data_IF_633835279584
#
_entry.id   IF_633835279584
#
_cell.length_a   1.000
_cell.length_b   1.000
_cell.length_c   1.000
_cell.angle_alpha   90.00
_cell.angle_beta   90.00
_cell.angle_gamma   90.00
#
_symmetry.space_group_name_H-M   'P 1'
#
loop_
_entity.id
_entity.type
_entity.pdbx_description
1 polymer ?
#
# COMPACT_ATOMS: atom_id res chain seq x y z
N UNK A 1 26.80 -13.71 -54.48
CA UNK A 1 26.87 -12.85 -53.43
C UNK A 1 25.63 -12.23 -52.50
N UNK A 2 25.19 -13.18 -51.66
CA UNK A 2 24.00 -12.47 -50.84
C UNK A 2 24.58 -11.40 -49.99
N UNK A 3 23.65 -10.52 -49.55
CA UNK A 3 23.78 -9.41 -49.10
C UNK A 3 23.41 -9.53 -47.28
N UNK A 4 23.65 -9.63 -46.47
CA UNK A 4 23.63 -10.08 -45.34
C UNK A 4 23.11 -8.85 -44.76
N UNK A 5 21.63 -8.60 -44.35
CA UNK A 5 21.31 -7.52 -43.82
C UNK A 5 21.35 -7.72 -42.22
N UNK A 6 22.32 -6.97 -41.24
CA UNK A 6 22.26 -6.11 -39.75
C UNK A 6 21.01 -6.44 -39.54
N UNK A 7 20.54 -7.53 -38.33
CA UNK A 7 20.01 -7.02 -37.22
C UNK A 7 20.21 -6.20 -36.48
N UNK A 8 18.96 -4.69 -36.11
CA UNK A 8 19.18 -3.81 -35.35
C UNK A 8 18.73 -5.16 -33.44
N UNK A 9 19.78 -4.62 -32.78
CA UNK A 9 19.57 -4.83 -31.26
C UNK A 9 17.95 -4.49 -31.05
N UNK A 10 17.46 -5.20 -30.39
CA UNK A 10 16.04 -4.94 -29.81
C UNK A 10 16.80 -4.18 -28.48
N UNK A 11 16.55 -2.85 -28.58
CA UNK A 11 16.66 -2.13 -26.52
C UNK A 11 16.05 -2.83 -25.74
N UNK A 12 16.55 -3.11 -24.58
CA UNK A 12 16.29 -3.59 -23.11
C UNK A 12 15.51 -2.66 -22.66
N UNK A 13 15.36 -1.88 -23.22
CA UNK A 13 14.19 -0.63 -22.00
C UNK A 13 13.02 -0.97 -22.30
N UNK A 14 12.49 -1.78 -23.44
CA UNK A 14 11.11 -1.84 -23.30
C UNK A 14 10.34 -2.77 -22.72
N UNK A 15 11.00 -3.82 -22.39
CA UNK A 15 10.50 -5.21 -21.85
C UNK A 15 10.28 -4.44 -19.93
N UNK A 16 11.04 -4.04 -19.53
CA UNK A 16 11.25 -3.37 -17.98
C UNK A 16 9.73 -2.80 -18.05
N UNK A 17 9.52 -1.58 -19.06
CA UNK A 17 8.67 -0.91 -19.36
C UNK A 17 6.91 -1.62 -19.39
N UNK A 18 7.19 -2.88 -20.17
CA UNK A 18 6.44 -3.51 -20.42
C UNK A 18 5.37 -4.27 -19.44
N UNK A 19 6.84 -4.79 -18.06
CA UNK A 19 6.14 -5.56 -16.64
C UNK A 19 5.95 -4.73 -15.87
N UNK A 20 6.34 -2.99 -15.62
CA UNK A 20 5.68 -1.92 -15.29
C UNK A 20 4.27 -1.49 -15.20
N UNK A 21 4.16 -1.87 -16.13
CA UNK A 21 2.60 -1.76 -16.70
C UNK A 21 2.09 -2.58 -16.38
N UNK A 22 2.45 -3.98 -16.98
CA UNK A 22 1.34 -4.95 -16.85
C UNK A 22 1.15 -5.12 -15.39
N UNK A 23 1.98 -4.89 -14.26
CA UNK A 23 1.98 -5.08 -13.00
C UNK A 23 1.03 -3.90 -12.25
N UNK A 24 1.01 -2.95 -12.75
CA UNK A 24 0.14 -2.00 -12.03
C UNK A 24 -1.67 -1.90 -13.05
N UNK A 25 -1.37 -2.82 -14.03
CA UNK A 25 -3.02 -3.08 -14.49
C UNK A 25 -3.92 -4.46 -14.23
N UNK A 26 -3.24 -5.00 -13.35
CA UNK A 26 -3.22 -7.02 -12.73
C UNK A 26 -4.00 -6.16 -11.23
N UNK A 27 -3.14 -4.97 -10.82
CA UNK A 27 -3.61 -4.80 -9.21
C UNK A 27 -4.95 -4.56 -8.83
N UNK A 28 -5.66 -3.46 -9.98
CA UNK A 28 -7.09 -3.28 -9.80
C UNK A 28 -8.09 -4.06 -10.10
N UNK A 29 -7.78 -5.39 -10.47
CA UNK A 29 -8.77 -6.10 -11.05
C UNK A 29 -8.70 -7.97 -9.64
N UNK A 30 -7.57 -7.40 -8.49
CA UNK A 30 -7.07 -8.32 -7.80
C UNK A 30 -8.82 -8.80 -6.72
N UNK A 31 -9.43 -9.98 -7.06
CA UNK A 31 -10.59 -10.04 -6.18
C UNK A 31 -10.59 -11.09 -5.25
N UNK A 32 -10.21 -10.83 -4.05
CA UNK A 32 -10.51 -11.71 -2.47
C UNK A 32 -11.81 -11.91 -2.49
N UNK A 33 -12.42 -13.41 -2.70
CA UNK A 33 -13.19 -14.17 -2.33
C UNK A 33 -13.35 -13.80 -0.82
N UNK A 34 -12.47 -14.47 -0.22
CA UNK A 34 -12.57 -14.61 1.13
C UNK A 34 -12.66 -13.60 2.10
N UNK A 35 -12.01 -12.22 1.39
CA UNK A 35 -11.71 -11.30 2.20
C UNK A 35 -14.05 -10.06 1.99
N UNK A 36 -14.82 -11.36 1.35
CA UNK A 36 -15.94 -11.12 1.71
C UNK A 36 -16.56 -10.87 2.68
N UNK A 37 -17.12 -9.75 3.12
CA UNK A 37 -17.98 -9.36 4.53
C UNK A 37 -19.03 -10.81 4.47
N UNK A 38 -19.74 -11.25 3.48
CA UNK A 38 -20.84 -12.36 4.10
C UNK A 38 -19.52 -13.93 4.47
N UNK A 39 -18.61 -14.12 4.02
CA UNK A 39 -17.43 -14.95 4.65
C UNK A 39 -16.50 -14.45 5.74
N UNK A 40 -16.49 -13.53 6.05
CA UNK A 40 -15.74 -13.27 7.50
C UNK A 40 -16.77 -13.21 8.78
N UNK A 41 -16.39 -14.03 9.39
CA UNK A 41 -17.17 -14.02 11.06
C UNK A 41 -15.85 -13.70 11.99
N UNK A 42 -14.69 -12.91 11.33
CA UNK A 42 -13.66 -12.41 12.06
C UNK A 42 -13.85 -10.82 11.77
N UNK A 43 -12.75 -10.59 12.92
CA UNK A 43 -12.55 -8.83 13.16
C UNK A 43 -11.24 -8.20 11.50
N UNK A 44 -11.29 -9.50 10.74
CA UNK A 44 -9.85 -9.46 9.65
C UNK A 44 -10.76 -8.19 8.28
N UNK A 45 -9.32 -7.98 7.65
CA UNK A 45 -9.65 -7.36 6.65
C UNK A 45 -10.64 -7.41 5.68
N UNK A 46 -11.33 -6.60 5.31
CA UNK A 46 -12.37 -6.89 4.30
C UNK A 46 -12.00 -6.46 2.82
N UNK A 47 -10.86 -5.74 2.60
CA UNK A 47 -10.62 -5.19 1.39
C UNK A 47 -9.12 -5.43 0.98
N UNK A 48 -8.84 -5.03 -0.54
CA UNK A 48 -7.24 -5.01 -0.74
C UNK A 48 -6.92 -3.78 -0.05
N UNK A 49 -7.11 -2.24 -0.15
CA UNK A 49 -7.23 -1.29 0.39
C UNK A 49 -6.88 -1.45 1.74
N UNK A 50 -7.74 -2.00 3.00
CA UNK A 50 -7.49 -2.39 3.97
C UNK A 50 -6.02 -2.98 4.49
N UNK A 51 -5.64 -4.18 3.57
CA UNK A 51 -5.03 -5.23 3.69
C UNK A 51 -3.74 -4.52 3.39
N UNK A 52 -3.49 -3.43 2.39
CA UNK A 52 -2.44 -2.76 1.67
C UNK A 52 -1.95 -1.57 2.83
N UNK A 53 -3.05 -1.05 3.31
CA UNK A 53 -2.96 -0.29 4.79
C UNK A 53 -2.33 -0.74 5.46
N UNK A 54 -2.53 -2.52 6.62
CA UNK A 54 -2.53 -2.93 7.05
C UNK A 54 -0.76 -3.44 6.76
N UNK A 55 -0.40 -4.06 5.88
CA UNK A 55 1.12 -4.04 5.51
C UNK A 55 1.74 -2.79 5.48
N UNK A 56 1.26 -1.31 4.99
CA UNK A 56 1.85 -0.17 5.40
C UNK A 56 1.99 0.07 6.68
N UNK A 57 1.11 -0.25 7.63
CA UNK A 57 1.37 -0.13 9.15
C UNK A 57 2.57 -1.13 9.66
N UNK A 58 2.17 -1.87 9.95
CA UNK A 58 3.30 -3.45 9.38
C UNK A 58 4.85 -2.92 9.13
N UNK A 59 4.94 -2.36 8.46
CA UNK A 59 6.60 -2.08 7.60
C UNK A 59 6.74 -0.73 8.26
N UNK A 60 5.97 0.39 8.43
CA UNK A 60 6.50 1.25 9.12
C UNK A 60 7.27 0.97 10.58
N UNK A 61 7.22 0.09 11.30
CA UNK A 61 7.62 -0.33 12.25
C UNK A 61 8.54 -1.78 12.30
N UNK A 62 8.76 -2.48 11.51
CA UNK A 62 8.95 -3.81 11.11
C UNK A 62 9.61 -3.81 9.46
N UNK A 63 10.90 -2.68 9.56
CA UNK A 63 10.71 -3.14 7.81
C UNK A 63 11.54 -3.84 7.32
N UNK A 64 12.15 -5.16 8.08
CA UNK A 64 12.17 -6.36 7.72
C UNK A 64 11.03 -7.57 7.98
N UNK A 65 10.10 -7.33 8.32
CA UNK A 65 8.91 -7.76 8.34
C UNK A 65 9.06 -8.98 7.06
N UNK A 66 8.48 -10.55 7.39
CA UNK A 66 8.58 -11.21 6.39
C UNK A 66 7.21 -11.31 5.75
N UNK A 67 6.64 -12.24 4.54
CA UNK A 67 5.48 -11.97 4.63
C UNK A 67 4.97 -13.45 5.32
N UNK A 68 5.84 -14.34 6.23
CA UNK A 68 4.60 -15.01 6.86
C UNK A 68 4.87 -14.33 8.38
N UNK A 69 5.43 -13.25 8.32
CA UNK A 69 4.90 -12.17 9.19
C UNK A 69 4.01 -11.39 9.08
N UNK A 70 3.75 -11.29 7.88
CA UNK A 70 2.72 -10.27 8.02
C UNK A 70 1.40 -11.47 7.60
N UNK A 71 1.67 -12.51 7.77
CA UNK A 71 0.18 -13.51 7.15
C UNK A 71 -0.14 -13.88 8.70
N UNK A 72 0.54 -14.00 9.47
CA UNK A 72 0.56 -14.28 10.92
C UNK A 72 -0.35 -13.17 12.40
N UNK A 73 -0.17 -11.81 10.93
CA UNK A 73 -0.54 -11.20 11.48
C UNK A 73 -2.20 -10.58 11.61
N UNK A 74 -2.19 -10.65 10.47
CA UNK A 74 -3.72 -10.70 9.62
C UNK A 74 -4.39 -11.88 9.62
N UNK A 75 -3.80 -13.33 10.02
CA UNK A 75 -5.14 -14.32 9.65
C UNK A 75 -4.97 -15.53 10.81
N UNK A 76 -5.09 -15.23 12.19
CA UNK A 76 -5.42 -16.22 12.57
C UNK A 76 -6.82 -17.34 12.43
N UNK A 77 -7.52 -16.21 11.69
CA UNK A 77 -8.91 -16.82 10.96
C UNK A 77 -9.33 -16.64 9.50
N UNK A 78 -8.37 -16.05 8.88
CA UNK A 78 -8.36 -16.23 7.29
C UNK A 78 -7.45 -17.83 6.82
N UNK A 79 -8.07 -18.09 5.71
CA UNK A 79 -7.48 -19.60 5.08
C UNK A 79 -7.67 -19.17 3.73
N UNK A 80 -6.98 -18.41 2.76
CA UNK A 80 -6.62 -18.17 1.51
C UNK A 80 -6.25 -19.05 0.58
N UNK A 81 -6.89 -19.03 -0.57
CA UNK A 81 -6.56 -20.30 -1.70
C UNK A 81 -5.23 -20.07 -2.16
N UNK A 82 -5.01 -20.83 -2.80
CA UNK A 82 -3.52 -20.79 -3.76
C UNK A 82 -3.70 -19.31 -4.76
N UNK A 83 -4.87 -19.14 -5.15
CA UNK A 83 -4.80 -17.79 -6.08
C UNK A 83 -4.52 -16.71 -5.31
N UNK A 84 -5.69 -16.29 -4.12
CA UNK A 84 -5.07 -15.72 -2.79
C UNK A 84 -3.87 -15.24 -2.48
N UNK A 85 -3.41 -16.20 -2.31
CA UNK A 85 -1.55 -16.18 -1.92
C UNK A 85 -0.84 -15.84 -3.01
N UNK A 86 -1.34 -15.93 -4.14
CA UNK A 86 -0.30 -15.20 -5.37
C UNK A 86 -0.72 -13.89 -5.76
N UNK A 87 -1.49 -13.19 -4.94
CA UNK A 87 -2.28 -12.24 -5.19
C UNK A 87 -1.52 -11.46 -3.73
N UNK A 88 -1.48 -11.96 -2.82
CA UNK A 88 -0.72 -11.76 -1.05
C UNK A 88 0.50 -11.22 -1.27
N UNK A 89 1.14 -12.33 -1.81
CA UNK A 89 2.65 -12.13 -2.20
C UNK A 89 3.17 -10.99 -2.87
N UNK A 90 1.96 -11.11 -4.17
CA UNK A 90 2.36 -9.46 -5.30
C UNK A 90 1.94 -7.89 -4.45
N UNK A 91 1.03 -8.25 -3.94
CA UNK A 91 0.58 -7.18 -2.85
C UNK A 91 1.79 -6.47 -1.94
N UNK A 92 2.45 -7.45 -1.24
CA UNK A 92 3.30 -7.67 -0.58
C UNK A 92 4.72 -7.42 -1.31
N UNK A 93 4.89 -7.69 -1.43
CA UNK A 93 6.20 -7.53 -2.59
C UNK A 93 6.11 -5.87 -3.59
N UNK A 94 5.32 -6.00 -4.00
CA UNK A 94 4.90 -4.44 -4.77
C UNK A 94 5.11 -3.76 -4.07
N UNK A 95 4.20 -3.49 -2.19
CA UNK A 95 4.62 -2.40 -1.35
C UNK A 95 5.67 -2.57 -0.70
N UNK A 96 6.66 -3.44 -0.74
CA UNK A 96 7.75 -3.13 -0.12
C UNK A 96 8.59 -2.74 -0.72
N UNK A 97 8.76 -2.80 -2.40
CA UNK A 97 9.52 -2.60 -3.50
C UNK A 97 9.46 -0.82 -3.50
N UNK A 98 8.00 -0.33 -3.05
CA UNK A 98 7.73 0.99 -3.88
C UNK A 98 7.66 1.89 -2.03
N UNK A 99 7.87 1.53 -0.83
CA UNK A 99 7.85 2.40 -0.07
C UNK A 99 9.29 2.40 -0.01
N UNK A 100 10.47 1.40 -0.64
CA UNK A 100 11.87 1.66 -0.54
C UNK A 100 12.48 2.10 -1.92
N UNK A 101 11.21 3.01 -2.61
CA UNK A 101 11.80 3.17 -3.96
C UNK A 101 12.59 4.62 -3.38
N UNK A 102 13.60 5.37 -4.43
CA UNK A 102 14.06 6.75 -4.61
C UNK A 102 13.52 7.25 -5.05
N UNK A 103 12.35 7.28 -5.79
CA UNK A 103 11.21 7.75 -7.03
C UNK A 103 9.76 8.17 -5.99
N UNK A 104 9.94 7.49 -5.22
CA UNK A 104 8.37 8.13 -4.64
C UNK A 104 7.55 7.39 -4.87
N UNK A 105 7.48 6.35 -5.62
CA UNK A 105 6.38 5.84 -6.87
C UNK A 105 5.07 4.83 -5.74
N UNK A 106 5.20 4.91 -4.96
CA UNK A 106 3.95 4.37 -3.81
C UNK A 106 2.83 4.68 -4.21
N UNK A 107 1.77 3.80 -4.53
CA UNK A 107 0.58 4.00 -5.00
C UNK A 107 -0.33 2.94 -4.11
N UNK A 108 -1.86 3.80 -3.61
CA UNK A 108 -2.53 3.28 -2.66
C UNK A 108 -3.31 2.31 -3.47
N UNK A 109 -3.47 1.29 -3.06
CA UNK A 109 -4.84 0.10 -3.63
C UNK A 109 -6.04 0.54 -3.43
N UNK A 110 -6.51 1.41 -4.27
CA UNK A 110 -8.01 2.10 -4.86
C UNK A 110 -9.10 2.04 -6.22
N UNK A 111 -10.02 1.30 -6.07
CA UNK A 111 -10.85 1.34 -7.26
C UNK A 111 -10.33 2.28 -8.11
N UNK A 112 -10.32 2.06 -9.19
CA UNK A 112 -9.59 3.07 -10.49
C UNK A 112 -10.77 4.14 -10.74
N UNK A 113 -9.44 5.61 -11.58
CA UNK A 113 -10.17 6.85 -11.79
C UNK A 113 -11.55 6.75 -12.01
N UNK A 114 -11.86 6.20 -12.74
CA UNK A 114 -13.53 5.90 -13.05
C UNK A 114 -14.59 5.38 -12.25
N UNK A 115 -13.93 4.45 -11.31
CA UNK A 115 -15.23 4.59 -10.31
C UNK A 115 -16.00 5.17 -9.51
N UNK A 116 -16.86 4.63 -9.29
CA UNK A 116 -17.69 5.77 -8.39
C UNK A 116 -16.83 6.61 -7.56
N UNK A 117 -17.37 8.16 -6.94
CA UNK A 117 -16.40 8.65 -6.40
C UNK A 117 -16.84 8.10 -4.71
N UNK A 118 -17.92 7.55 -4.82
CA UNK A 118 -18.20 6.57 -3.13
C UNK A 118 -17.67 5.78 -2.95
N UNK A 119 -17.55 4.88 -3.89
CA UNK A 119 -16.50 3.76 -3.68
C UNK A 119 -15.00 3.96 -3.17
N UNK A 120 -14.06 5.44 -4.01
CA UNK A 120 -12.97 5.35 -3.88
C UNK A 120 -13.28 6.10 -2.43
N UNK A 121 -13.52 6.82 -1.55
CA UNK A 121 -14.10 7.12 -0.78
C UNK A 121 -14.03 6.36 0.50
N UNK A 122 -14.98 5.54 0.31
CA UNK A 122 -14.81 3.98 1.31
C UNK A 122 -13.47 2.96 0.89
N UNK A 123 -13.19 2.98 -0.38
CA UNK A 123 -11.69 2.45 -0.09
C UNK A 123 -10.49 3.00 0.54
N UNK A 124 -10.79 4.44 0.30
CA UNK A 124 -9.69 5.07 1.21
C UNK A 124 -9.97 5.24 2.96
N UNK A 125 -11.16 5.05 3.09
CA UNK A 125 -11.34 4.89 4.70
C UNK A 125 -11.12 3.51 4.99
N UNK A 126 -10.84 2.18 4.34
CA UNK A 126 -10.46 1.36 4.63
C UNK A 126 -8.94 1.02 4.93
N UNK A 127 -8.59 1.80 3.63
CA UNK A 127 -7.01 1.88 3.71
C UNK A 127 -6.87 2.31 4.71
N UNK A 128 -7.27 3.89 5.41
CA UNK A 128 -6.67 4.71 7.15
C UNK A 128 -7.02 2.98 7.69
N UNK A 129 -8.19 2.43 7.74
CA UNK A 129 -8.34 1.08 9.01
C UNK A 129 -6.91 0.67 9.04
N UNK A 130 -6.46 0.01 7.85
CA UNK A 130 -5.79 -0.77 8.01
C UNK A 130 -4.69 -0.28 8.28
N UNK A 131 -4.06 0.63 7.84
CA UNK A 131 -2.96 1.71 8.04
C UNK A 131 -2.64 2.06 9.81
N UNK A 132 -4.09 2.20 10.94
CA UNK A 132 -4.29 2.40 12.16
C UNK A 132 -3.81 0.76 12.68
N UNK A 133 -4.80 -0.06 12.07
CA UNK A 133 -4.70 -1.75 12.62
C UNK A 133 -3.15 -2.06 12.55
N UNK A 134 -2.46 -1.89 11.39
CA UNK A 134 -0.78 -2.11 11.09
C UNK A 134 -0.12 -1.36 12.06
N UNK A 135 -0.27 -0.43 12.08
CA UNK A 135 0.89 0.65 13.22
C UNK A 135 0.33 -0.17 14.70
N UNK A 136 -0.93 -0.37 15.11
CA UNK A 136 -0.85 -0.66 16.29
C UNK A 136 -1.14 -2.26 16.53
N UNK A 137 -0.96 -3.07 16.04
CA UNK A 137 -0.41 -4.46 16.05
C UNK A 137 0.80 -4.79 15.75
N UNK A 138 1.50 -3.98 15.36
CA UNK A 138 3.10 -3.62 15.18
C UNK A 138 3.95 -3.09 16.09
N UNK A 139 3.33 -2.43 17.44
CA UNK A 139 4.03 -2.18 18.28
C UNK A 139 3.80 -0.47 18.65
N UNK A 140 3.17 0.20 17.64
CA UNK A 140 2.90 1.78 17.93
C UNK A 140 2.08 1.92 19.26
N UNK A 141 2.83 3.10 19.93
CA UNK A 141 1.94 3.52 21.26
C UNK A 141 1.96 5.13 21.61
N UNK A 142 1.60 5.08 23.00
CA UNK A 142 1.45 6.91 23.16
C UNK A 142 2.94 6.82 23.50
N UNK A 143 4.22 5.86 24.21
CA UNK A 143 4.91 5.72 24.72
C UNK A 143 6.27 6.44 23.39
N UNK A 144 5.77 5.89 22.07
CA UNK A 144 6.36 6.00 20.55
C UNK A 144 6.87 7.33 20.47
N UNK A 145 8.18 8.12 20.30
CA UNK A 145 8.90 9.56 20.20
C UNK A 145 8.05 9.76 18.70
N UNK A 146 7.23 10.12 18.28
CA UNK A 146 6.97 11.03 17.10
C UNK A 146 7.13 12.78 17.10
N UNK A 147 7.46 13.03 15.75
CA UNK A 147 7.27 13.95 15.97
C UNK A 147 6.05 15.03 15.57
N UNK A 148 5.47 16.21 15.70
CA UNK A 148 4.24 16.55 15.74
C UNK A 148 3.72 16.31 14.20
N UNK A 149 4.48 16.45 13.55
CA UNK A 149 3.47 16.22 12.08
C UNK A 149 3.04 14.80 11.90
N UNK A 150 4.13 13.82 12.50
CA UNK A 150 3.47 12.49 12.33
C UNK A 150 2.69 11.80 12.61
N UNK A 151 2.24 12.49 14.24
CA UNK A 151 1.21 12.73 14.93
C UNK A 151 -0.26 13.27 15.04
N UNK A 152 0.21 14.55 14.26
CA UNK A 152 -0.99 15.32 13.42
C UNK A 152 -1.58 14.46 12.09
N UNK A 153 -1.09 13.92 11.42
CA UNK A 153 -0.91 12.96 10.45
C UNK A 153 -1.39 11.34 10.65
N UNK A 154 -1.25 10.75 11.98
CA UNK A 154 -1.94 9.64 12.29
C UNK A 154 -3.31 10.63 12.96
N UNK A 155 -3.38 11.71 13.97
CA UNK A 155 -4.75 12.10 14.07
C UNK A 155 -5.51 11.76 12.74
N UNK A 156 -5.47 12.70 11.47
CA UNK A 156 -6.15 12.85 10.32
C UNK A 156 -6.24 11.69 9.75
N UNK A 157 -5.60 10.48 9.60
CA UNK A 157 -5.52 9.02 9.45
C UNK A 157 -6.86 8.41 9.73
N UNK A 158 -7.14 8.78 11.58
CA UNK A 158 -8.01 8.23 12.01
C UNK A 158 -9.20 9.01 12.01
N UNK A 159 -9.45 10.57 11.66
CA UNK A 159 -10.44 11.00 11.10
C UNK A 159 -11.07 10.49 9.52
N UNK A 160 -9.93 10.03 8.68
CA UNK A 160 -10.26 9.56 7.61
C UNK A 160 -10.96 8.30 7.45
N UNK A 161 -10.33 7.33 8.31
CA UNK A 161 -10.93 6.02 8.43
C UNK A 161 -12.33 6.26 8.67
N UNK A 162 -12.97 7.23 9.28
CA UNK A 162 -14.60 6.77 9.43
C UNK A 162 -14.98 7.60 8.53
N UNK A 163 -15.00 8.12 7.50
CA UNK A 163 -15.82 8.21 6.44
C UNK A 163 -16.01 7.05 5.66
N UNK A 164 -17.35 7.08 5.51
CA UNK A 164 -18.14 6.40 4.77
C UNK A 164 -18.77 6.55 3.41
N UNK A 165 -18.27 7.48 2.81
CA UNK A 165 -18.53 8.16 1.05
C UNK A 165 -20.23 8.08 0.77
N UNK A 166 -21.20 7.89 2.06
CA UNK A 166 -22.82 7.92 1.38
C UNK A 166 -23.14 9.39 1.15
N UNK A 167 -22.36 10.19 1.74
CA UNK A 167 -22.84 12.13 1.14
C UNK A 167 -22.26 12.25 0.20
N UNK A 168 -21.48 11.62 -0.49
CA UNK A 168 -20.16 12.66 -1.45
C UNK A 168 -20.92 12.47 -2.65
N UNK A 169 -21.02 13.66 -3.21
CA UNK A 169 -21.85 13.86 -4.44
C UNK A 169 -20.45 13.57 -5.87
N UNK A 170 -20.82 12.92 -6.50
CA UNK A 170 -20.04 12.85 -8.08
C UNK A 170 -19.81 14.01 -8.84
N UNK A 171 -18.91 15.07 -8.31
CA UNK A 171 -18.14 16.01 -8.76
C UNK A 171 -17.50 16.10 -9.17
N UNK A 172 -16.90 17.43 -9.97
CA UNK A 172 -15.47 17.35 -10.27
C UNK A 172 -14.77 18.17 -9.14
N UNK A 173 -15.42 18.89 -8.39
CA UNK A 173 -14.80 18.98 -6.88
C UNK A 173 -14.09 18.19 -6.25
N UNK A 174 -14.97 17.40 -5.82
CA UNK A 174 -15.07 15.87 -5.07
C UNK A 174 -13.94 15.08 -5.33
N UNK A 175 -13.71 14.76 -7.30
CA UNK A 175 -13.05 14.60 -7.53
C UNK A 175 -11.76 14.92 -7.21
N UNK A 176 -11.42 16.51 -7.50
CA UNK A 176 -10.18 16.57 -7.27
C UNK A 176 -10.08 16.82 -5.21
N UNK A 177 -10.32 16.82 -5.00
CA UNK A 177 -10.88 16.45 -3.19
C UNK A 177 -10.28 14.95 -2.96
N UNK A 178 -10.41 14.14 -3.33
CA UNK A 178 -10.30 12.71 -3.52
C UNK A 178 -8.33 12.37 -3.49
N UNK A 179 -7.86 13.23 -4.49
CA UNK A 179 -6.76 12.78 -5.40
C UNK A 179 -5.92 14.17 -4.34
N UNK A 180 -6.08 15.48 -4.01
CA UNK A 180 -5.26 15.64 -2.68
C UNK A 180 -5.11 15.19 -1.46
N UNK A 181 -6.24 14.40 -1.17
CA UNK A 181 -6.23 13.43 -0.28
C UNK A 181 -5.60 12.11 -0.03
N UNK A 182 -5.65 11.51 -1.52
CA UNK A 182 -5.09 10.59 -1.59
C UNK A 182 -3.40 11.00 -1.52
N UNK A 183 -3.06 12.12 -2.25
CA UNK A 183 -1.76 12.55 -2.27
C UNK A 183 -1.08 12.61 -0.92
N UNK A 184 -2.05 13.19 -0.23
CA UNK A 184 -1.78 13.72 1.77
C UNK A 184 -1.66 12.49 2.50
N UNK A 185 -1.87 11.21 1.96
CA UNK A 185 -2.05 9.94 2.69
C UNK A 185 -1.07 9.04 2.18
N UNK A 186 -0.36 9.30 1.08
CA UNK A 186 0.84 9.05 0.17
C UNK A 186 2.09 9.71 1.09
N UNK A 187 2.08 11.26 1.21
CA UNK A 187 3.40 12.15 1.17
C UNK A 187 3.10 11.62 3.59
N UNK A 188 2.25 11.25 3.90
CA UNK A 188 2.29 11.38 5.42
C UNK A 188 2.91 9.68 5.25
N UNK A 189 2.33 9.11 4.62
CA UNK A 189 3.03 7.70 4.61
C UNK A 189 4.61 7.47 5.05
N UNK A 190 5.30 8.10 3.98
CA UNK A 190 6.53 8.53 3.78
C UNK A 190 7.56 8.91 4.69
N UNK A 191 6.61 9.97 5.32
CA UNK A 191 7.13 10.55 6.64
C UNK A 191 7.04 9.86 7.70
N UNK A 192 5.97 8.97 7.77
CA UNK A 192 6.17 7.94 9.07
C UNK A 192 6.67 6.95 8.74
N UNK A 193 7.20 6.44 7.88
CA UNK A 193 7.64 5.53 7.23
C UNK A 193 9.35 5.90 7.55
N UNK A 194 9.65 6.96 6.98
CA UNK A 194 10.72 7.89 7.18
C UNK A 194 11.56 7.58 8.95
N UNK A 195 10.89 8.12 9.93
CA UNK A 195 10.68 8.41 10.82
C UNK A 195 10.71 7.17 11.72
N UNK A 196 9.64 6.46 11.72
CA UNK A 196 9.75 4.70 12.51
C UNK A 196 10.97 4.43 12.03
N UNK A 197 11.28 4.23 10.99
CA UNK A 197 12.43 3.27 10.40
C UNK A 197 13.99 3.18 11.43
N UNK A 198 14.61 2.35 12.01
CA UNK A 198 15.26 2.05 12.85
C UNK A 198 16.57 2.88 11.99
N UNK A 199 17.22 3.76 12.71
CA UNK A 199 18.70 4.19 11.92
C UNK A 199 19.31 3.23 12.20
N UNK A 200 19.47 2.57 10.54
CA UNK A 200 21.11 1.57 10.21
C UNK A 200 22.14 2.69 10.66
N UNK A 201 23.03 1.99 11.70
CA UNK A 201 23.86 2.87 11.97
C UNK A 201 24.95 2.82 10.77
N UNK A 202 25.01 4.14 10.48
CA UNK A 202 26.44 4.19 9.45
C UNK A 202 27.89 3.27 9.59
N UNK A 203 27.70 2.63 8.95
CA UNK A 203 28.80 0.97 8.66
C UNK A 203 29.81 1.98 8.31
N UNK A 204 30.66 2.39 9.83
CA UNK A 204 31.71 3.05 9.50
C UNK A 204 32.84 3.17 8.07
N UNK A 205 32.55 4.73 7.75
CA UNK A 205 33.63 4.91 7.36
C UNK A 205 35.18 4.40 7.11
N UNK A 206 35.21 3.43 7.37
CA UNK A 206 36.80 3.46 7.72
C UNK A 206 37.81 4.01 6.59
N UNK A 207 38.40 5.48 7.01
CA UNK A 207 39.63 6.17 6.46
C UNK A 207 40.76 5.10 6.77
N UNK A 208 41.49 4.75 5.36
CA UNK A 208 41.80 4.23 5.05
C UNK A 208 43.76 5.43 4.63
#
# INVERSE_FOLDING_TARGET
MPNYSRARPIGSTSIINFFLTLGSIIMSELYFPSLSPANSEGDGPTSIAELQGALCGLLCLQADASRTDWYKNLFEDFSPDEEEILDLTALFDQTIQSLNSLDFDFQLELPADDAPIASRVYALSQWCQGLIFGLGTSGLSDETDLSADSKEFIEDVINISQIDGSDVENTEEEQANIEELIEYLRMGLFLIFGELQPLTPDTDITEH
#
